data_IF_127772462152
#
_entry.id   IF_127772462152
#
_cell.length_a   1.000
_cell.length_b   1.000
_cell.length_c   1.000
_cell.angle_alpha   90.00
_cell.angle_beta   90.00
_cell.angle_gamma   90.00
#
_symmetry.space_group_name_H-M   'P 1'
#
loop_
_entity.id
_entity.type
_entity.pdbx_description
1 polymer ?
#
# COMPACT_ATOMS: atom_id res chain seq x y z
N UNK A 1 -37.15 25.03 36.38
CA UNK A 1 -35.95 24.95 36.85
C UNK A 1 -35.14 25.62 37.54
N UNK A 2 -35.28 26.87 37.65
CA UNK A 2 -34.36 27.44 38.08
C UNK A 2 -34.26 27.39 39.99
N UNK A 3 -35.26 27.06 40.54
CA UNK A 3 -34.98 27.01 42.01
C UNK A 3 -34.51 25.82 42.21
N UNK A 4 -34.23 25.05 41.30
CA UNK A 4 -33.44 23.66 41.40
C UNK A 4 -32.21 24.22 41.76
N UNK A 5 -31.13 24.56 40.57
CA UNK A 5 -29.70 25.02 40.34
C UNK A 5 -29.72 25.91 41.53
N UNK A 6 -30.23 26.71 41.80
CA UNK A 6 -30.62 27.51 42.94
C UNK A 6 -30.18 26.95 44.82
N UNK A 7 -30.64 25.70 44.65
CA UNK A 7 -30.98 24.95 45.40
C UNK A 7 -29.76 24.15 46.08
N UNK A 8 -28.70 23.79 45.21
CA UNK A 8 -27.37 23.57 45.22
C UNK A 8 -26.37 23.73 45.77
N UNK A 9 -25.38 23.25 47.05
CA UNK A 9 -24.19 23.77 47.41
C UNK A 9 -23.93 24.10 46.81
N UNK A 10 -23.06 25.21 46.68
CA UNK A 10 -21.72 26.05 45.84
C UNK A 10 -21.06 24.91 45.14
N UNK A 11 -20.13 24.25 46.46
CA UNK A 11 -19.39 23.09 46.16
C UNK A 11 -19.72 22.22 45.02
N UNK A 12 -21.03 21.77 44.56
CA UNK A 12 -21.54 21.03 43.91
C UNK A 12 -21.31 21.59 42.55
N UNK A 13 -21.69 22.90 42.44
CA UNK A 13 -22.12 23.74 41.54
C UNK A 13 -20.94 23.59 40.42
N UNK A 14 -19.85 24.42 41.25
CA UNK A 14 -18.58 24.62 40.75
C UNK A 14 -17.88 23.04 40.17
N UNK A 15 -18.37 21.71 40.91
CA UNK A 15 -17.89 20.29 40.64
C UNK A 15 -18.61 19.98 39.29
N UNK A 16 -19.85 20.28 39.13
CA UNK A 16 -20.85 19.98 37.60
C UNK A 16 -20.26 20.87 36.66
N UNK A 17 -20.11 22.27 36.74
CA UNK A 17 -19.47 22.80 36.05
C UNK A 17 -18.21 22.23 35.28
N UNK A 18 -16.79 22.07 36.56
CA UNK A 18 -15.69 21.15 35.88
C UNK A 18 -15.94 20.23 35.65
N UNK A 19 -17.25 19.07 35.68
CA UNK A 19 -16.92 17.90 35.10
C UNK A 19 -17.80 17.99 33.65
N UNK A 20 -18.32 18.73 33.06
CA UNK A 20 -19.18 20.01 32.08
C UNK A 20 -18.09 19.79 31.42
N UNK A 21 -17.19 20.85 31.86
CA UNK A 21 -15.80 21.27 31.17
C UNK A 21 -14.98 20.34 30.56
N UNK A 22 -14.67 19.54 31.45
CA UNK A 22 -14.24 18.23 31.26
C UNK A 22 -14.72 17.43 30.35
N UNK A 23 -16.09 17.23 29.79
CA UNK A 23 -16.85 16.60 28.99
C UNK A 23 -16.76 17.01 27.69
N UNK A 24 -17.02 18.34 27.81
CA UNK A 24 -16.86 19.12 26.43
C UNK A 24 -15.31 18.92 25.87
N UNK A 25 -14.12 19.38 26.72
CA UNK A 25 -12.61 19.34 26.13
C UNK A 25 -12.78 17.86 25.66
N UNK A 26 -13.34 16.98 26.41
CA UNK A 26 -13.05 15.29 25.66
C UNK A 26 -13.78 15.22 24.31
N UNK A 27 -14.87 15.49 24.34
CA UNK A 27 -15.34 15.82 22.89
C UNK A 27 -15.28 16.56 21.93
N UNK A 28 -14.68 17.91 22.35
CA UNK A 28 -13.78 18.68 21.16
C UNK A 28 -12.28 18.14 21.00
N UNK A 29 -11.93 17.79 21.39
CA UNK A 29 -10.42 17.01 21.36
C UNK A 29 -10.21 15.77 21.95
N UNK A 30 -10.85 14.84 21.51
CA UNK A 30 -10.54 13.40 21.39
C UNK A 30 -8.86 12.97 22.27
N UNK A 31 -9.01 12.74 23.41
CA UNK A 31 -7.04 11.92 23.48
C UNK A 31 -6.90 11.28 22.32
N UNK A 32 -5.17 12.11 21.77
CA UNK A 32 -4.82 11.94 21.02
C UNK A 32 -4.18 10.05 21.28
N UNK A 33 -4.79 8.68 20.36
CA UNK A 33 -4.04 7.58 20.70
C UNK A 33 -2.71 7.70 20.46
N UNK A 34 -2.07 6.32 20.72
CA UNK A 34 -0.81 5.98 20.51
C UNK A 34 -0.87 5.76 18.90
N UNK A 35 -1.70 5.04 17.93
CA UNK A 35 -1.96 5.40 16.81
C UNK A 35 -2.03 6.42 16.01
N UNK A 36 -2.50 7.68 16.81
CA UNK A 36 -2.26 8.85 16.35
C UNK A 36 -0.46 9.39 16.02
N UNK A 37 0.05 8.89 17.00
CA UNK A 37 1.39 9.45 17.00
C UNK A 37 2.02 8.93 15.91
N UNK A 38 1.88 7.26 15.87
CA UNK A 38 2.47 6.78 15.09
C UNK A 38 2.11 6.77 13.37
N UNK A 39 0.98 7.63 13.82
CA UNK A 39 0.56 7.87 11.87
C UNK A 39 1.00 9.17 11.49
N UNK A 40 0.74 9.95 12.62
CA UNK A 40 1.88 11.23 12.73
C UNK A 40 3.36 11.07 12.30
N UNK A 41 4.27 10.21 13.16
CA UNK A 41 5.69 9.89 12.60
C UNK A 41 5.59 9.33 11.46
N UNK A 42 4.64 8.03 11.55
CA UNK A 42 5.12 7.91 9.92
C UNK A 42 4.79 8.73 8.23
N UNK A 43 3.39 9.97 8.57
CA UNK A 43 3.27 10.81 7.59
C UNK A 43 4.90 11.78 7.53
N UNK A 44 5.53 11.89 8.76
CA UNK A 44 7.13 12.88 8.80
C UNK A 44 7.71 11.76 8.25
N UNK A 45 7.89 10.69 8.40
CA UNK A 45 8.96 10.06 7.54
C UNK A 45 8.72 9.58 6.15
N UNK A 46 8.06 9.82 5.69
CA UNK A 46 7.17 10.07 4.40
C UNK A 46 6.85 11.04 3.73
N UNK A 47 7.06 12.27 4.17
CA UNK A 47 7.41 13.14 2.99
C UNK A 47 8.17 13.63 1.84
N UNK A 48 8.05 13.57 0.80
CA UNK A 48 8.80 13.99 -0.43
C UNK A 48 8.64 12.51 -0.79
N UNK A 49 8.25 11.35 0.11
CA UNK A 49 8.20 10.04 -0.48
C UNK A 49 6.66 9.58 -1.16
N UNK A 50 5.85 9.56 -0.35
CA UNK A 50 4.16 9.01 -0.70
C UNK A 50 3.71 10.39 -0.58
N UNK A 51 3.95 11.15 0.25
CA UNK A 51 3.17 12.32 0.96
C UNK A 51 3.74 13.97 0.08
N UNK A 52 3.32 14.24 -0.47
CA UNK A 52 3.95 16.21 -1.18
C UNK A 52 4.29 16.55 0.00
N UNK A 53 5.70 17.42 -0.01
CA UNK A 53 6.45 18.07 0.89
C UNK A 53 5.67 19.62 0.16
N UNK A 54 5.73 20.20 1.79
CA UNK A 54 4.92 21.69 1.58
C UNK A 54 6.74 22.53 2.05
N UNK A 55 7.19 23.00 1.43
CA UNK A 55 8.53 24.02 1.10
C UNK A 55 8.40 25.42 0.65
N UNK A 56 8.25 26.19 1.92
CA UNK A 56 7.66 27.72 1.57
C UNK A 56 6.35 27.68 1.15
N UNK A 57 6.18 28.20 -0.01
CA UNK A 57 5.43 28.72 -1.15
C UNK A 57 4.99 27.54 -1.97
N UNK A 58 6.14 26.55 -2.06
CA UNK A 58 6.15 25.22 -3.46
C UNK A 58 5.50 24.14 -2.85
N UNK A 59 4.42 23.24 -3.72
CA UNK A 59 4.73 21.94 -2.91
C UNK A 59 4.66 21.14 -4.31
N UNK A 60 6.02 20.61 -3.67
CA UNK A 60 6.93 19.34 -4.14
C UNK A 60 6.32 18.24 -4.49
N UNK A 61 5.57 17.55 -5.44
CA UNK A 61 4.98 16.31 -5.66
C UNK A 61 5.74 14.81 -5.22
N UNK A 62 4.79 14.00 -4.67
CA UNK A 62 5.72 12.77 -3.79
C UNK A 62 6.44 12.42 -5.02
N UNK A 63 7.60 12.01 -4.79
CA UNK A 63 8.53 11.34 -5.73
C UNK A 63 8.38 9.84 -6.36
N UNK A 64 7.26 8.67 -5.41
CA UNK A 64 6.76 7.57 -5.68
C UNK A 64 6.29 7.48 -6.81
N UNK A 65 5.50 9.17 -7.81
CA UNK A 65 4.80 8.49 -8.69
C UNK A 65 5.90 8.79 -9.71
N UNK A 66 6.54 9.71 -9.81
CA UNK A 66 7.93 9.51 -10.81
C UNK A 66 9.07 8.53 -10.92
N UNK A 67 8.81 8.13 -9.71
CA UNK A 67 9.93 6.78 -10.16
C UNK A 67 9.20 5.43 -10.12
N UNK A 68 8.14 5.34 -9.81
CA UNK A 68 6.94 4.05 -10.20
C UNK A 68 6.65 4.46 -11.85
N UNK A 69 6.55 5.83 -12.62
CA UNK A 69 6.58 5.82 -14.16
C UNK A 69 7.91 5.62 -14.54
N UNK A 70 9.22 5.65 -14.34
CA UNK A 70 10.24 5.44 -14.33
C UNK A 70 10.50 4.10 -14.89
N UNK A 71 10.17 3.40 -13.32
CA UNK A 71 10.36 1.75 -13.59
C UNK A 71 9.19 1.10 -14.51
N UNK A 72 8.07 1.66 -14.84
CA UNK A 72 7.38 1.24 -15.95
C UNK A 72 7.92 1.33 -17.37
N UNK A 73 8.38 2.19 -17.13
CA UNK A 73 9.14 2.68 -18.70
C UNK A 73 10.29 1.53 -19.50
N UNK A 74 11.35 1.66 -18.00
CA UNK A 74 12.78 1.14 -18.38
C UNK A 74 12.30 -0.84 -17.88
N UNK A 75 11.60 -1.09 -17.44
CA UNK A 75 11.49 -2.70 -16.94
C UNK A 75 12.39 -3.40 -16.50
N UNK A 76 13.66 -2.42 -15.36
CA UNK A 76 14.91 -3.25 -15.03
C UNK A 76 15.40 -2.91 -13.73
N UNK A 77 15.99 -3.58 -12.95
CA UNK A 77 16.81 -3.26 -11.66
C UNK A 77 17.06 -2.04 -11.41
N UNK A 78 17.86 -0.87 -12.39
CA UNK A 78 18.49 0.48 -12.25
C UNK A 78 17.01 1.42 -12.24
N UNK A 79 15.76 0.89 -13.27
CA UNK A 79 14.72 2.14 -13.29
C UNK A 79 13.98 1.92 -12.36
N UNK A 80 13.70 0.91 -11.46
CA UNK A 80 13.07 0.38 -10.44
C UNK A 80 13.30 0.68 -9.30
N UNK A 81 14.87 0.55 -8.84
CA UNK A 81 15.08 0.58 -7.80
C UNK A 81 14.79 1.71 -6.68
N UNK A 82 14.39 3.23 -7.30
CA UNK A 82 14.14 4.21 -5.88
C UNK A 82 12.43 3.58 -5.80
N UNK A 83 11.98 2.99 -7.03
CA UNK A 83 10.62 2.87 -6.75
C UNK A 83 10.59 1.72 -5.56
N UNK A 84 10.97 0.62 -5.61
CA UNK A 84 11.03 -0.61 -4.70
C UNK A 84 11.97 -0.19 -3.46
N UNK A 85 12.75 0.63 -3.01
CA UNK A 85 13.42 1.63 -2.16
C UNK A 85 12.43 2.19 -1.46
N UNK A 86 11.48 2.89 -2.30
CA UNK A 86 10.18 3.84 -1.56
C UNK A 86 9.35 2.61 -1.09
N UNK A 87 8.55 1.70 -1.68
CA UNK A 87 7.96 0.73 -1.40
C UNK A 87 8.10 0.03 0.14
N UNK A 88 9.81 0.14 0.03
CA UNK A 88 10.33 -1.31 1.11
C UNK A 88 10.31 0.23 2.41
N UNK A 89 10.65 1.40 1.70
CA UNK A 89 10.45 2.65 3.28
C UNK A 89 9.09 2.20 3.87
N UNK A 90 8.10 2.13 3.00
CA UNK A 90 6.72 2.90 3.47
C UNK A 90 6.57 1.13 4.03
N UNK A 91 6.70 -0.10 3.38
CA UNK A 91 6.58 -0.81 4.12
C UNK A 91 7.06 -1.16 5.50
N UNK A 92 8.04 -1.08 5.73
CA UNK A 92 9.03 -1.06 6.87
C UNK A 92 8.41 0.23 7.88
N UNK A 93 7.54 1.12 7.46
CA UNK A 93 6.85 2.22 8.75
C UNK A 93 5.75 1.99 8.67
N UNK A 94 5.02 0.95 8.07
CA UNK A 94 3.71 0.48 9.01
C UNK A 94 4.37 -1.19 9.89
N UNK A 95 5.43 -1.54 9.54
CA UNK A 95 5.55 -2.64 10.08
C UNK A 95 6.04 -2.41 11.50
N UNK A 96 6.72 -1.06 11.43
CA UNK A 96 7.26 -0.78 12.83
C UNK A 96 6.32 -0.29 13.42
N UNK A 97 5.01 0.09 13.63
CA UNK A 97 3.75 0.26 14.01
C UNK A 97 3.42 -0.95 15.02
N UNK A 98 2.65 -1.00 15.74
CA UNK A 98 2.16 -1.69 16.56
C UNK A 98 1.04 -2.85 15.57
N UNK A 99 0.73 -3.71 16.13
CA UNK A 99 -0.18 -4.55 15.34
C UNK A 99 -1.41 -3.80 15.45
N UNK A 100 -2.01 -3.49 16.11
CA UNK A 100 -3.78 -2.63 16.60
C UNK A 100 -3.68 -1.07 16.05
N UNK A 101 -2.10 -0.56 15.42
CA UNK A 101 -2.10 0.63 14.47
C UNK A 101 -1.99 0.51 12.72
N UNK A 102 -1.82 -0.74 12.97
CA UNK A 102 -1.46 -0.96 10.89
C UNK A 102 -2.43 -0.87 10.54
N UNK A 103 -3.78 -1.26 10.78
CA UNK A 103 -5.07 -0.88 10.20
C UNK A 103 -5.36 0.57 10.38
N UNK A 104 -4.86 1.36 10.74
CA UNK A 104 -5.12 2.92 10.53
C UNK A 104 -4.05 3.39 9.36
N UNK A 105 -2.64 3.00 9.88
CA UNK A 105 -1.85 3.49 8.73
C UNK A 105 -1.95 3.19 7.35
N UNK A 106 -2.46 1.65 7.18
CA UNK A 106 -2.79 0.54 5.90
C UNK A 106 -4.02 2.15 5.40
N UNK A 107 -4.67 2.23 6.44
CA UNK A 107 -6.00 2.98 6.21
C UNK A 107 -5.48 4.29 5.31
N UNK A 108 -4.49 4.85 4.96
CA UNK A 108 -4.27 6.52 4.42
C UNK A 108 -4.05 6.09 2.91
N UNK A 109 -4.83 6.61 2.36
CA UNK A 109 -4.90 6.18 0.74
C UNK A 109 -3.37 6.49 0.45
N UNK A 110 -2.62 7.23 0.60
CA UNK A 110 -1.03 7.26 -0.28
C UNK A 110 -0.49 5.96 -0.07
N UNK A 111 -0.25 5.49 1.23
CA UNK A 111 0.08 4.30 1.71
C UNK A 111 -0.50 2.90 1.72
N UNK A 112 -2.35 2.77 1.02
CA UNK A 112 -2.53 1.65 0.81
C UNK A 112 -2.25 1.61 -0.88
N UNK A 113 -2.45 3.03 -1.41
CA UNK A 113 -1.94 2.79 -2.90
C UNK A 113 -0.63 2.32 -3.13
N UNK A 114 0.31 2.79 -2.53
CA UNK A 114 1.66 2.58 -2.64
C UNK A 114 1.95 0.93 -2.86
N UNK A 115 1.45 0.57 -1.27
CA UNK A 115 1.61 -1.06 -1.50
C UNK A 115 0.91 -1.61 -2.14
N UNK A 116 -0.47 -1.89 -2.96
CA UNK A 116 -0.76 -2.47 -3.85
C UNK A 116 -0.90 -1.61 -5.02
N UNK A 117 -0.44 -0.79 -5.74
CA UNK A 117 0.40 -1.10 -6.87
C UNK A 117 1.88 -1.42 -7.13
N UNK A 118 2.54 -1.31 -5.98
CA UNK A 118 3.55 -1.66 -5.30
C UNK A 118 3.58 -2.90 -6.08
N UNK A 119 2.48 -4.21 -4.84
CA UNK A 119 2.60 -5.33 -5.66
C UNK A 119 2.38 -5.94 -6.90
N UNK A 120 1.45 -5.27 -7.00
CA UNK A 120 0.29 -5.25 -8.97
C UNK A 120 1.80 -4.89 -9.58
N UNK A 121 2.42 -4.01 -9.16
CA UNK A 121 3.67 -3.89 -10.27
C UNK A 121 5.05 -5.00 -10.31
N UNK A 122 5.11 -5.09 -9.44
CA UNK A 122 5.85 -6.10 -9.64
C UNK A 122 6.09 -7.60 -9.71
N UNK A 123 4.45 -8.21 -9.12
CA UNK A 123 4.19 -8.99 -10.05
C UNK A 123 3.92 -8.83 -12.13
N UNK A 124 3.48 -7.85 -12.21
CA UNK A 124 3.60 -7.57 -13.79
C UNK A 124 4.92 -7.22 -13.91
N UNK A 125 6.02 -7.09 -13.30
CA UNK A 125 7.20 -7.43 -14.05
C UNK A 125 8.01 -8.29 -14.08
N UNK A 126 7.62 -8.89 -13.08
CA UNK A 126 8.30 -10.49 -12.71
C UNK A 126 7.13 -11.67 -14.28
N UNK A 127 6.51 -11.05 -13.88
CA UNK A 127 5.45 -11.98 -15.27
C UNK A 127 5.82 -11.59 -16.78
N UNK A 128 6.11 -10.16 -17.52
CA UNK A 128 7.17 -10.06 -17.99
C UNK A 128 5.38 -9.86 -19.15
N UNK A 129 5.82 -9.75 -20.59
CA UNK A 129 4.77 -10.25 -21.79
C UNK A 129 4.39 -11.25 -22.10
N UNK A 130 4.45 -12.51 -21.72
CA UNK A 130 3.80 -13.25 -21.74
C UNK A 130 4.29 -14.30 -20.11
N UNK A 131 3.09 -15.08 -20.06
CA UNK A 131 3.45 -16.14 -18.93
C UNK A 131 4.55 -16.66 -18.95
N UNK A 132 5.65 -16.50 -17.70
CA UNK A 132 6.80 -17.44 -17.43
C UNK A 132 6.89 -18.69 -17.70
N UNK A 133 7.26 -19.34 -17.12
CA UNK A 133 7.87 -20.53 -17.22
C UNK A 133 7.68 -20.82 -15.81
N UNK A 134 7.32 -22.16 -15.02
CA UNK A 134 6.96 -22.31 -13.59
C UNK A 134 8.14 -22.52 -12.75
N UNK A 135 9.60 -22.55 -13.73
CA UNK A 135 10.75 -22.40 -12.71
C UNK A 135 11.35 -21.00 -12.34
N UNK A 136 12.57 -20.89 -12.25
CA UNK A 136 12.99 -19.37 -11.40
C UNK A 136 12.65 -18.50 -12.97
N UNK A 137 12.11 -18.36 -13.98
CA UNK A 137 11.54 -17.53 -14.82
C UNK A 137 10.76 -16.60 -14.28
N UNK A 138 9.43 -17.29 -13.50
CA UNK A 138 8.45 -16.37 -12.77
C UNK A 138 9.03 -15.28 -11.81
N UNK A 139 10.56 -15.23 -11.55
CA UNK A 139 10.66 -13.90 -10.78
C UNK A 139 11.34 -12.54 -11.84
N UNK A 140 11.73 -13.14 -12.88
CA UNK A 140 11.75 -12.19 -14.26
C UNK A 140 13.18 -11.73 -13.55
N UNK A 141 13.93 -10.48 -13.66
CA UNK A 141 15.13 -10.13 -13.64
C UNK A 141 15.04 -9.96 -11.60
N UNK A 142 14.05 -9.79 -11.11
CA UNK A 142 14.00 -9.57 -9.43
C UNK A 142 15.01 -10.71 -8.91
N UNK A 143 15.92 -9.82 -8.28
CA UNK A 143 16.99 -10.67 -6.95
C UNK A 143 16.39 -10.48 -5.12
N UNK A 144 16.85 -11.08 -4.78
CA UNK A 144 16.41 -11.43 -3.19
C UNK A 144 16.06 -10.28 -2.45
N UNK A 145 16.71 -9.19 -3.32
CA UNK A 145 16.37 -7.52 -2.01
C UNK A 145 15.00 -7.24 -2.42
N UNK A 146 14.45 -7.58 -3.99
CA UNK A 146 13.27 -7.04 -5.06
C UNK A 146 12.25 -8.29 -3.98
N UNK A 147 12.43 -9.74 -3.92
CA UNK A 147 11.79 -10.21 -3.30
C UNK A 147 11.68 -10.38 -1.95
N UNK A 148 12.15 -9.56 -0.97
CA UNK A 148 12.20 -9.53 0.52
C UNK A 148 11.39 -8.18 0.43
N UNK A 149 11.44 -7.38 -0.35
CA UNK A 149 10.67 -6.02 -0.55
C UNK A 149 9.25 -6.70 -0.66
N UNK A 150 8.99 -7.17 -1.66
CA UNK A 150 7.74 -7.87 -2.38
C UNK A 150 6.88 -8.66 -0.92
N UNK A 151 7.43 -9.41 -0.37
CA UNK A 151 7.28 -9.99 1.03
C UNK A 151 6.86 -9.50 2.02
N UNK A 152 7.56 -8.10 2.63
CA UNK A 152 6.95 -6.99 3.39
C UNK A 152 5.79 -6.18 2.93
N UNK A 153 5.86 -6.31 2.03
CA UNK A 153 4.34 -5.45 0.93
C UNK A 153 3.23 -6.56 1.31
N UNK A 154 3.19 -8.14 1.45
CA UNK A 154 2.76 -9.03 1.43
C UNK A 154 1.84 -9.03 2.92
N UNK A 155 3.30 -8.86 3.70
CA UNK A 155 2.96 -9.16 5.13
C UNK A 155 2.07 -7.69 5.77
N UNK A 156 1.79 -6.75 5.40
CA UNK A 156 1.67 -5.80 6.07
C UNK A 156 0.45 -5.71 5.37
N UNK A 157 0.33 -6.14 3.73
CA UNK A 157 -1.22 -6.02 3.19
C UNK A 157 -2.12 -7.00 3.94
N UNK A 158 -1.64 -8.32 4.44
CA UNK A 158 -2.40 -9.63 4.74
C UNK A 158 -2.23 -8.61 6.53
N UNK A 159 -1.72 -8.19 7.27
CA UNK A 159 -1.98 -7.74 8.59
C UNK A 159 -3.00 -6.06 8.60
N UNK A 160 -2.82 -5.71 7.95
CA UNK A 160 -3.99 -4.53 7.39
C UNK A 160 -5.61 -5.14 7.12
N UNK A 161 -5.80 -6.11 6.13
CA UNK A 161 -6.82 -6.62 5.26
C UNK A 161 -7.41 -8.32 5.89
N UNK A 162 -6.28 -9.10 6.41
CA UNK A 162 -6.31 -10.51 6.47
C UNK A 162 -6.19 -11.42 4.98
N UNK A 163 -6.39 -12.44 5.45
CA UNK A 163 -5.75 -13.36 4.09
C UNK A 163 -6.63 -13.39 3.11
N UNK A 164 -8.05 -12.94 3.16
CA UNK A 164 -9.17 -12.88 2.47
C UNK A 164 -8.83 -11.98 1.38
N UNK A 165 -8.89 -10.57 2.02
CA UNK A 165 -8.39 -9.56 1.75
C UNK A 165 -6.87 -9.40 0.23
N UNK A 166 -5.81 -10.20 0.91
CA UNK A 166 -4.96 -10.91 -0.18
C UNK A 166 -5.41 -11.76 -1.24
N UNK A 167 -5.96 -12.52 -1.14
CA UNK A 167 -6.58 -13.46 -2.02
C UNK A 167 -7.43 -12.61 -2.83
N UNK A 168 -8.06 -11.85 -3.00
CA UNK A 168 -9.09 -10.33 -3.45
C UNK A 168 -7.86 -9.75 -4.35
N UNK A 169 -7.13 -9.27 -3.90
CA UNK A 169 -6.10 -8.73 -4.51
C UNK A 169 -5.56 -9.12 -5.21
N UNK A 170 -5.10 -11.18 -4.77
CA UNK A 170 -4.02 -11.25 -6.08
C UNK A 170 -5.12 -11.68 -6.99
N UNK A 171 -6.03 -11.83 -6.97
CA UNK A 171 -7.25 -12.34 -8.30
C UNK A 171 -7.65 -11.07 -9.35
N UNK A 172 -7.92 -10.10 -8.57
CA UNK A 172 -7.99 -8.58 -9.19
C UNK A 172 -6.64 -8.56 -10.16
N UNK A 173 -5.53 -8.80 -9.87
CA UNK A 173 -3.90 -8.75 -10.33
C UNK A 173 -4.04 -9.23 -11.20
N UNK A 174 -4.51 -10.95 -11.09
CA UNK A 174 -4.61 -11.88 -12.15
C UNK A 174 -5.24 -11.81 -13.19
N UNK A 175 -6.39 -11.31 -12.90
CA UNK A 175 -7.08 -10.82 -14.24
C UNK A 175 -6.92 -9.55 -15.07
N UNK A 176 -5.57 -9.00 -14.59
CA UNK A 176 -5.04 -7.70 -15.72
C UNK A 176 -3.82 -8.51 -16.56
N UNK A 177 -3.08 -9.93 -15.76
CA UNK A 177 -1.63 -10.19 -16.19
C UNK A 177 -1.93 -10.56 -17.84
N UNK A 178 -1.55 -10.56 -18.93
CA UNK A 178 -1.20 -11.11 -20.36
C UNK A 178 -0.85 -12.71 -19.96
N UNK A 179 -2.15 -13.51 -21.08
CA UNK A 179 -1.97 -14.46 -20.95
C UNK A 179 -1.12 -15.22 -22.30
N UNK A 180 -0.79 -14.41 -23.57
CA UNK A 180 -0.16 -14.48 -24.61
C UNK A 180 1.01 -13.64 -24.77
N UNK A 181 1.71 -14.02 -25.87
CA UNK A 181 2.94 -12.50 -26.59
C UNK A 181 2.13 -11.94 -27.24
N UNK A 182 2.05 -10.30 -27.05
CA UNK A 182 1.24 -9.88 -28.12
C UNK A 182 2.87 -9.47 -29.16
N UNK A 183 1.98 -9.71 -30.34
CA UNK A 183 2.66 -9.17 -31.25
C UNK A 183 3.07 -7.43 -31.54
N UNK A 184 4.41 -7.69 -31.51
CA UNK A 184 4.77 -5.46 -31.66
C UNK A 184 4.04 -5.69 -32.73
N UNK A 185 3.24 -4.50 -33.42
CA UNK A 185 2.21 -4.25 -34.84
C UNK A 185 3.77 -3.66 -35.83
N UNK A 186 4.42 -4.33 -36.60
CA UNK A 186 5.41 -4.05 -37.17
C UNK A 186 5.54 -2.92 -38.26
N UNK A 187 3.75 -2.70 -38.67
CA UNK A 187 3.48 -1.70 -39.67
C UNK A 187 2.57 -0.58 -38.98
N UNK A 188 3.12 0.19 -39.28
CA UNK A 188 1.99 1.48 -39.18
C UNK A 188 0.29 1.36 -39.78
N UNK A 189 -0.93 1.34 -38.76
CA UNK A 189 -2.01 0.81 -39.53
C UNK A 189 -2.41 -0.55 -39.26
N UNK A 190 -1.48 -1.52 -38.51
CA UNK A 190 -1.82 -2.68 -38.12
C UNK A 190 -2.80 -2.85 -37.02
N UNK A 191 -3.88 -2.98 -36.80
CA UNK A 191 -4.75 -2.66 -35.33
C UNK A 191 -3.69 -4.29 -34.00
N UNK A 192 -3.38 -3.54 -33.06
CA UNK A 192 -3.11 -4.90 -31.99
C UNK A 192 -3.82 -5.64 -31.78
N UNK A 193 -4.09 -6.89 -31.87
CA UNK A 193 -4.59 -7.85 -30.95
C UNK A 193 -4.77 -7.72 -29.50
N UNK A 194 -5.38 -7.22 -29.08
CA UNK A 194 -5.89 -7.82 -27.53
C UNK A 194 -5.18 -8.87 -27.09
N UNK A 195 -4.41 -8.55 -26.33
CA UNK A 195 -4.07 -9.94 -25.37
C UNK A 195 -5.35 -10.55 -25.17
N UNK A 196 -4.96 -11.79 -25.13
CA UNK A 196 -6.20 -12.99 -24.12
C UNK A 196 -5.17 -12.38 -22.27
N UNK A 197 -6.77 -12.54 -21.46
CA UNK A 197 -5.67 -12.54 -19.95
C UNK A 197 -5.53 -14.02 -19.71
N UNK A 198 -4.34 -13.70 -18.56
CA UNK A 198 -4.32 -15.09 -18.48
C UNK A 198 -5.40 -15.75 -17.73
N UNK A 199 -6.09 -15.51 -17.07
CA UNK A 199 -7.50 -15.57 -16.45
C UNK A 199 -8.80 -16.72 -17.49
N UNK A 200 -8.20 -15.87 -18.91
CA UNK A 200 -9.15 -16.60 -19.43
C UNK A 200 -8.71 -17.84 -20.58
N UNK A 201 -6.66 -18.33 -20.14
CA UNK A 201 -6.03 -19.21 -20.81
C UNK A 201 -5.55 -20.03 -20.21
N UNK A 202 -5.65 -20.02 -18.47
CA UNK A 202 -4.74 -20.93 -17.43
C UNK A 202 -5.44 -20.66 -16.51
N UNK A 203 -5.37 -21.66 -15.47
CA UNK A 203 -6.56 -22.03 -14.21
C UNK A 203 -5.79 -21.13 -13.34
N UNK A 204 -6.52 -20.79 -12.44
CA UNK A 204 -5.60 -20.09 -10.89
C UNK A 204 -4.62 -20.14 -10.35
N UNK A 205 -4.21 -21.74 -9.98
CA UNK A 205 -3.54 -22.52 -9.84
C UNK A 205 -2.21 -22.43 -10.79
N UNK A 206 -2.35 -22.38 -12.42
CA UNK A 206 -1.32 -22.33 -12.88
C UNK A 206 -0.75 -20.15 -12.75
N UNK A 207 -1.62 -19.58 -13.15
CA UNK A 207 -1.63 -18.72 -12.79
C UNK A 207 -0.49 -18.36 -11.22
N UNK A 208 -0.91 -18.60 -10.53
CA UNK A 208 -0.30 -18.80 -8.99
C UNK A 208 1.38 -19.30 -9.42
N UNK A 209 1.13 -20.43 -9.61
CA UNK A 209 2.80 -20.90 -9.79
C UNK A 209 3.70 -20.57 -10.56
N UNK A 210 3.40 -19.38 -11.84
CA UNK A 210 4.08 -18.62 -12.28
C UNK A 210 4.37 -17.42 -12.02
N UNK A 211 3.44 -17.02 -11.12
CA UNK A 211 3.42 -15.35 -10.74
C UNK A 211 4.59 -15.60 -9.66
N UNK A 212 4.61 -14.27 -9.07
CA UNK A 212 5.67 -13.76 -8.02
C UNK A 212 4.64 -14.25 -6.98
N UNK A 213 3.41 -14.10 -6.64
CA UNK A 213 2.43 -14.61 -5.73
C UNK A 213 3.15 -15.87 -5.14
N UNK A 214 3.69 -17.10 -5.39
CA UNK A 214 3.97 -18.25 -5.21
C UNK A 214 5.03 -18.03 -4.66
N UNK A 215 5.97 -16.97 -4.35
CA UNK A 215 7.45 -17.02 -3.11
C UNK A 215 6.58 -17.38 -1.55
N UNK A 216 7.81 -17.80 -1.55
CA UNK A 216 7.83 -18.57 -0.13
C UNK A 216 8.54 -17.11 0.86
N UNK A 217 7.57 -16.22 1.74
CA UNK A 217 7.70 -15.36 2.16
C UNK A 217 8.56 -15.71 4.00
N UNK A 218 8.22 -16.93 4.40
CA UNK A 218 8.88 -17.22 5.37
C UNK A 218 10.73 -17.14 5.07
N UNK A 219 11.16 -17.03 4.74
CA UNK A 219 12.35 -16.78 4.03
C UNK A 219 13.19 -15.92 3.95
N UNK A 220 12.61 -14.53 4.21
CA UNK A 220 12.79 -13.27 3.95
C UNK A 220 12.51 -12.41 4.93
#
# INVERSE_FOLDING_TARGET
>A
MENFINSLPKPVLVLLVLIVAIFVIFLLQPPRTICDTQLDSFKEDQKGSIFALKEKKNVIPPSIQRSKEACQLGNSPGSCYEYFLTLKKVADGINKASTECAAQLFGVAEARTAITDGVELMTRLAWGLKPPEPTLERFGWMQEAELATFCRLRSVYIRANGEEGWVELRRKIFAKLPGEEVPVALEPGQESVQPRMANTMMTEENIWNRSLFSVRCEIF
#
